data_IF_866470358822
#
_entry.id   IF_866470358822
#
_cell.length_a   1.000
_cell.length_b   1.000
_cell.length_c   1.000
_cell.angle_alpha   90.00
_cell.angle_beta   90.00
_cell.angle_gamma   90.00
#
_symmetry.space_group_name_H-M   'P 1'
#
loop_
_entity.id
_entity.type
_entity.pdbx_description
1 polymer ?
#
# COMPACT_ATOMS: atom_id res chain seq x y z
N UNK A 1 -31.23 -34.27 10.21
CA UNK A 1 -31.04 -32.62 9.50
C UNK A 1 -29.77 -32.59 8.95
N UNK A 2 -30.50 -32.43 7.54
CA UNK A 2 -29.40 -32.44 6.52
C UNK A 2 -28.90 -30.69 6.42
N UNK A 3 -27.70 -30.48 7.32
CA UNK A 3 -26.78 -29.15 7.24
C UNK A 3 -26.43 -29.15 5.60
N UNK A 4 -26.77 -27.83 5.11
CA UNK A 4 -26.97 -27.65 3.77
C UNK A 4 -25.25 -27.31 4.09
N UNK A 5 -24.61 -27.65 3.07
CA UNK A 5 -22.79 -26.84 3.02
C UNK A 5 -23.19 -25.60 2.46
N UNK A 6 -22.85 -24.76 2.77
CA UNK A 6 -22.95 -23.38 2.47
C UNK A 6 -21.78 -22.52 2.85
N UNK A 7 -21.37 -21.96 1.68
CA UNK A 7 -19.68 -20.70 2.05
C UNK A 7 -20.09 -19.78 2.07
N UNK A 8 -19.06 -19.51 2.91
CA UNK A 8 -19.25 -18.05 4.21
C UNK A 8 -19.54 -16.95 2.96
N UNK A 9 -19.69 -16.52 2.25
CA UNK A 9 -20.16 -15.87 1.27
C UNK A 9 -21.83 -15.83 1.01
N UNK A 10 -22.39 -17.06 0.92
CA UNK A 10 -23.44 -17.38 0.59
C UNK A 10 -24.30 -17.33 1.93
N UNK A 11 -23.42 -17.54 2.97
CA UNK A 11 -24.37 -17.31 4.50
C UNK A 11 -24.37 -15.88 4.76
N UNK A 12 -23.07 -14.80 4.44
CA UNK A 12 -23.61 -13.49 4.62
C UNK A 12 -24.43 -13.15 4.09
N UNK A 13 -24.46 -13.06 2.30
CA UNK A 13 -25.50 -12.68 1.92
C UNK A 13 -27.01 -13.50 2.33
N UNK A 14 -27.22 -14.20 2.57
CA UNK A 14 -28.69 -15.05 3.50
C UNK A 14 -28.95 -14.14 4.51
N UNK A 15 -27.59 -13.98 5.31
CA UNK A 15 -27.82 -13.05 6.91
C UNK A 15 -28.28 -11.39 6.41
N UNK A 16 -27.87 -11.08 5.66
CA UNK A 16 -28.51 -9.50 4.83
C UNK A 16 -29.71 -9.41 4.25
N UNK A 17 -30.10 -10.41 3.51
CA UNK A 17 -31.67 -10.79 2.82
C UNK A 17 -32.22 -11.48 3.92
N UNK A 18 -32.64 -11.87 4.93
CA UNK A 18 -33.06 -12.04 6.09
C UNK A 18 -33.43 -10.97 7.15
N UNK A 19 -32.66 -10.08 7.19
CA UNK A 19 -32.13 -8.82 8.18
C UNK A 19 -32.22 -9.05 9.54
N UNK A 20 -31.56 -10.50 9.62
CA UNK A 20 -30.33 -11.53 10.87
C UNK A 20 -29.09 -11.05 10.96
N UNK A 21 -28.77 -9.34 10.78
CA UNK A 21 -27.68 -8.61 11.07
C UNK A 21 -27.87 -8.46 12.95
N UNK A 22 -28.80 -7.94 12.98
CA UNK A 22 -28.92 -7.07 13.97
C UNK A 22 -28.97 -8.44 15.30
N UNK A 23 -29.88 -9.26 15.24
CA UNK A 23 -30.17 -10.22 16.12
C UNK A 23 -28.82 -11.42 15.90
N UNK A 24 -27.69 -11.15 14.82
CA UNK A 24 -26.61 -12.19 14.91
C UNK A 24 -25.58 -11.32 14.41
N UNK A 25 -25.02 -10.00 15.54
CA UNK A 25 -24.25 -8.99 15.03
C UNK A 25 -22.90 -9.32 15.33
N UNK A 26 -22.27 -10.30 16.58
CA UNK A 26 -21.20 -10.80 16.53
C UNK A 26 -21.13 -11.79 15.52
N UNK A 27 -21.43 -12.75 14.59
CA UNK A 27 -21.72 -13.44 13.67
C UNK A 27 -21.53 -13.04 12.73
N UNK A 28 -22.50 -11.98 11.89
CA UNK A 28 -21.88 -11.32 11.12
C UNK A 28 -20.13 -10.46 11.30
N UNK A 29 -19.83 -9.48 12.44
CA UNK A 29 -18.58 -9.26 12.40
C UNK A 29 -17.68 -10.02 12.04
N UNK A 30 -17.42 -11.34 12.65
CA UNK A 30 -16.57 -12.27 12.84
C UNK A 30 -17.02 -12.76 10.92
N UNK A 31 -17.80 -12.97 10.44
CA UNK A 31 -17.93 -13.73 8.79
C UNK A 31 -17.52 -12.35 8.06
N UNK A 32 -17.59 -10.96 8.42
CA UNK A 32 -17.41 -9.84 7.89
C UNK A 32 -15.78 -9.69 7.61
N UNK A 33 -14.81 -10.40 9.38
CA UNK A 33 -13.44 -10.38 8.58
C UNK A 33 -13.23 -11.48 8.18
N UNK A 34 -13.39 -12.68 8.35
CA UNK A 34 -13.02 -13.90 7.82
C UNK A 34 -12.79 -13.70 6.06
N UNK A 35 -14.44 -12.95 5.61
CA UNK A 35 -14.67 -12.98 4.27
C UNK A 35 -13.32 -11.84 3.87
N UNK A 36 -13.09 -10.56 4.63
CA UNK A 36 -12.15 -9.21 4.00
C UNK A 36 -10.75 -10.32 4.16
N UNK A 37 -10.23 -10.60 5.25
CA UNK A 37 -8.75 -11.74 5.15
C UNK A 37 -8.96 -12.90 4.23
N UNK A 38 -9.78 -13.19 4.06
CA UNK A 38 -9.90 -13.70 2.55
C UNK A 38 -9.60 -13.53 0.83
N UNK A 39 -10.45 -12.37 1.08
CA UNK A 39 -10.43 -11.80 -0.08
C UNK A 39 -9.47 -10.69 -0.57
N UNK A 40 -9.14 -10.27 0.49
CA UNK A 40 -7.99 -9.33 0.76
C UNK A 40 -6.26 -9.64 0.57
N UNK A 41 -6.35 -10.72 0.43
CA UNK A 41 -4.77 -11.41 -0.09
C UNK A 41 -4.22 -10.99 -1.83
N UNK A 42 -5.12 -11.32 -2.81
CA UNK A 42 -4.92 -10.79 -4.03
C UNK A 42 -4.26 -9.80 -4.24
N UNK A 43 -5.12 -8.68 -4.09
CA UNK A 43 -4.09 -6.88 -4.69
C UNK A 43 -3.18 -6.97 -3.61
N UNK A 44 -3.19 -7.37 -2.36
CA UNK A 44 -2.13 -6.97 -1.90
C UNK A 44 -1.02 -7.48 -1.83
N UNK A 45 -1.04 -8.73 -2.33
CA UNK A 45 0.59 -9.97 -2.42
C UNK A 45 0.82 -9.38 -3.82
N UNK A 46 0.01 -9.01 -4.90
CA UNK A 46 0.14 -8.56 -6.54
C UNK A 46 1.34 -7.38 -6.18
N UNK A 47 0.40 -6.13 -5.04
CA UNK A 47 1.13 -5.15 -5.15
C UNK A 47 2.73 -5.28 -4.57
N UNK A 48 2.80 -5.80 -3.39
CA UNK A 48 4.25 -6.14 -3.01
C UNK A 48 5.09 -7.19 -3.66
N UNK A 49 4.63 -8.12 -4.40
CA UNK A 49 5.29 -8.49 -5.61
C UNK A 49 5.50 -8.07 -7.09
N UNK A 50 4.89 -7.00 -6.88
CA UNK A 50 5.42 -6.05 -8.43
C UNK A 50 6.63 -5.22 -7.43
N UNK A 51 6.53 -4.32 -6.14
CA UNK A 51 7.33 -4.04 -5.23
C UNK A 51 8.90 -4.68 -5.29
N UNK A 52 8.40 -5.71 -5.00
CA UNK A 52 9.77 -6.91 -4.94
C UNK A 52 10.24 -6.95 -6.08
N UNK A 53 9.71 -6.97 -7.09
CA UNK A 53 10.76 -7.24 -8.77
C UNK A 53 11.30 -6.15 -8.98
N UNK A 54 11.25 -4.69 -8.10
CA UNK A 54 11.60 -3.60 -8.77
C UNK A 54 12.80 -3.71 -8.06
N UNK A 55 12.39 -3.68 -6.97
CA UNK A 55 13.98 -3.31 -6.10
C UNK A 55 14.91 -4.99 -5.98
N UNK A 56 14.39 -5.78 -6.56
CA UNK A 56 15.04 -7.10 -6.78
C UNK A 56 16.07 -6.51 -8.58
N UNK A 57 15.62 -5.75 -9.35
CA UNK A 57 15.96 -5.45 -10.10
C UNK A 57 16.88 -4.03 -10.28
N UNK A 58 16.65 -3.66 -9.31
CA UNK A 58 17.45 -2.16 -8.51
C UNK A 58 18.72 -2.05 -7.67
N UNK A 59 18.65 -3.87 -7.28
CA UNK A 59 19.43 -4.15 -6.12
C UNK A 59 18.77 -3.32 -5.00
N UNK A 60 17.81 -2.73 -4.93
CA UNK A 60 17.46 -1.56 -3.40
C UNK A 60 16.91 -2.26 -2.49
N UNK A 61 17.31 -2.18 -1.23
CA UNK A 61 16.77 -2.66 -0.11
C UNK A 61 16.02 -1.26 0.28
N UNK A 62 14.44 -1.52 0.39
CA UNK A 62 13.89 -0.68 0.97
C UNK A 62 13.14 -0.82 2.13
N UNK A 63 13.32 0.68 2.99
CA UNK A 63 12.93 0.34 4.56
C UNK A 63 11.42 -0.01 4.57
N UNK A 64 10.76 -0.18 5.57
CA UNK A 64 9.92 0.17 6.13
C UNK A 64 8.85 1.52 5.76
N UNK A 65 9.90 2.24 6.32
CA UNK A 65 9.75 4.03 6.08
C UNK A 65 9.52 4.31 5.11
N UNK A 66 10.46 4.20 3.94
CA UNK A 66 10.17 4.44 2.39
C UNK A 66 8.71 3.88 1.65
N UNK A 67 8.53 2.38 2.29
CA UNK A 67 7.42 1.61 1.57
C UNK A 67 6.34 2.56 2.42
N UNK A 68 5.88 3.24 4.10
CA UNK A 68 4.79 4.45 4.49
C UNK A 68 5.17 5.46 3.62
N UNK A 69 6.04 5.86 3.34
CA UNK A 69 6.15 7.05 2.64
C UNK A 69 5.39 7.19 1.01
N UNK A 70 5.85 6.08 0.51
CA UNK A 70 5.13 5.69 -0.91
C UNK A 70 3.84 5.28 -1.00
N UNK A 71 3.28 4.53 0.65
CA UNK A 71 1.60 4.44 0.39
C UNK A 71 1.19 5.94 0.64
N UNK A 72 1.89 6.86 1.54
CA UNK A 72 1.32 8.11 1.92
C UNK A 72 1.36 8.79 0.50
N UNK A 73 2.27 8.93 -0.40
CA UNK A 73 2.52 9.45 -2.21
C UNK A 73 1.04 8.63 -2.92
N UNK A 74 0.69 7.09 -2.71
CA UNK A 74 0.24 6.66 -3.71
C UNK A 74 -1.57 7.29 -3.25
N UNK A 75 -2.03 7.65 -1.85
CA UNK A 75 -2.88 7.80 -1.21
C UNK A 75 -3.27 9.33 -1.84
N UNK A 76 -1.86 10.14 -1.76
CA UNK A 76 -1.99 11.75 -2.05
C UNK A 76 -2.13 11.90 -3.72
N UNK A 77 -2.22 10.70 -4.52
CA UNK A 77 -1.73 10.66 -5.74
C UNK A 77 -2.17 12.01 -6.77
N UNK A 78 -3.20 12.62 -6.29
CA UNK A 78 -3.94 13.97 -6.60
C UNK A 78 -2.53 14.67 -6.79
N UNK A 79 -1.89 15.19 -5.35
CA UNK A 79 -1.43 16.52 -4.75
C UNK A 79 -0.14 15.98 -5.51
N UNK A 80 0.54 14.28 -5.62
CA UNK A 80 1.71 14.26 -5.85
C UNK A 80 1.88 14.70 -7.50
N UNK A 81 0.87 14.34 -8.39
CA UNK A 81 1.16 14.71 -9.66
C UNK A 81 1.50 16.16 -9.74
N UNK A 82 -0.15 16.65 -9.43
CA UNK A 82 0.41 18.35 -9.31
C UNK A 82 1.73 19.26 -8.50
N UNK A 83 2.94 18.44 -7.99
CA UNK A 83 4.18 18.67 -7.48
C UNK A 83 4.98 18.69 -8.45
N UNK A 84 5.44 19.69 -8.06
CA UNK A 84 6.66 19.98 -9.05
C UNK A 84 8.30 19.33 -8.80
N UNK A 85 8.70 18.30 -9.24
CA UNK A 85 9.42 17.45 -8.72
C UNK A 85 11.13 18.18 -9.04
N UNK A 86 11.03 18.85 -10.20
CA UNK A 86 12.48 19.28 -10.56
C UNK A 86 12.76 20.44 -9.28
N UNK A 87 11.88 21.02 -9.06
CA UNK A 87 11.92 22.15 -7.92
C UNK A 87 12.36 21.26 -6.40
N UNK A 88 11.57 19.80 -6.09
CA UNK A 88 12.12 19.67 -4.90
C UNK A 88 13.42 18.86 -5.18
N UNK A 89 13.93 18.43 -6.69
CA UNK A 89 15.20 17.45 -6.59
C UNK A 89 16.48 18.59 -6.66
N UNK A 90 16.13 19.84 -7.35
CA UNK A 90 16.64 20.65 -6.98
C UNK A 90 16.91 21.32 -5.47
N UNK A 91 16.67 21.91 -4.67
CA UNK A 91 16.22 21.62 -3.18
C UNK A 91 17.36 20.57 -2.52
N UNK A 92 16.63 19.66 -2.89
CA UNK A 92 17.11 18.31 -1.91
C UNK A 92 19.09 18.14 -3.15
N UNK A 93 19.58 18.28 -3.85
CA UNK A 93 20.57 18.16 -4.60
C UNK A 93 21.51 19.92 -3.87
N UNK A 94 20.68 20.85 -3.67
CA UNK A 94 21.30 22.19 -3.40
C UNK A 94 21.55 21.79 -1.28
N UNK A 95 20.78 21.24 -1.04
CA UNK A 95 21.12 20.75 0.57
C UNK A 95 22.20 19.50 0.36
N UNK A 96 21.96 18.77 -0.17
CA UNK A 96 23.08 17.70 0.00
C UNK A 96 24.49 18.05 -0.80
N UNK A 97 24.49 19.01 -1.61
CA UNK A 97 25.75 19.58 -2.10
C UNK A 97 27.04 19.83 -0.94
N UNK A 98 27.21 18.76 -0.26
CA UNK A 98 28.50 18.70 0.39
C UNK A 98 29.50 20.20 -0.33
N UNK A 99 29.64 21.39 -0.08
CA UNK A 99 30.38 21.96 -0.57
C UNK A 99 31.60 21.63 -1.49
N UNK A 100 31.41 20.81 -2.90
CA UNK A 100 32.49 21.05 -3.58
C UNK A 100 33.19 22.01 -4.19
N UNK A 101 33.89 22.73 -3.00
CA UNK A 101 34.54 23.63 -3.88
C UNK A 101 35.68 23.72 -4.70
N UNK A 102 35.64 23.64 -6.11
CA UNK A 102 35.77 23.68 -7.27
C UNK A 102 36.60 24.56 -7.48
N UNK A 103 37.59 25.16 -6.47
CA UNK A 103 38.28 26.48 -6.22
C UNK A 103 39.99 26.30 -6.74
N UNK A 104 40.54 24.66 -6.36
CA UNK A 104 41.61 24.92 -7.30
C UNK A 104 42.52 24.27 -8.08
N UNK A 105 42.01 23.66 -9.24
CA UNK A 105 42.77 22.98 -10.02
C UNK A 105 42.35 23.78 -11.16
N UNK A 106 42.20 25.31 -11.69
CA UNK A 106 42.29 26.36 -12.41
C UNK A 106 43.87 26.89 -12.86
N UNK A 107 44.72 26.73 -11.64
CA UNK A 107 45.61 27.17 -11.69
C UNK A 107 47.23 26.88 -10.78
N UNK A 108 47.32 25.57 -10.99
CA UNK A 108 48.61 24.43 -11.51
C UNK A 108 49.19 23.72 -12.33
#
# INVERSE_FOLDING_TARGET
LKIKKMSASELCKMLYQRDLLTLYSNVNIVLRIFLCIMVSNCSGERSFSVLRRVNNYLRSTQSSDVNYALALLCIEAELNIKTDYNYIINEFAAQKSRKVTILKIKYM
#
